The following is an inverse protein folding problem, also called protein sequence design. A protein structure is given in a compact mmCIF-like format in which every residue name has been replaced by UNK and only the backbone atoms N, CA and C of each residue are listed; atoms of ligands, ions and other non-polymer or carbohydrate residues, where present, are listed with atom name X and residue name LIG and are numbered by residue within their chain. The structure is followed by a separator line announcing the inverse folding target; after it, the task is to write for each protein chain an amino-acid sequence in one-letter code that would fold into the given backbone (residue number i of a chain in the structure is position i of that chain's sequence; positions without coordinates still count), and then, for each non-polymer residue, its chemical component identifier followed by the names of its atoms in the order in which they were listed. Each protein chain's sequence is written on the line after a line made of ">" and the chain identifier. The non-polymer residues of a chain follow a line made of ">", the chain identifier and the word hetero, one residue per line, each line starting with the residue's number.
data_IF_403583981501
#
_entry.id   IF_403583981501
#
_cell.length_a   1.000
_cell.length_b   1.000
_cell.length_c   1.000
_cell.angle_alpha   90.00
_cell.angle_beta   90.00
_cell.angle_gamma   90.00
#
_symmetry.space_group_name_H-M   'P 1'
#
loop_
_entity.id
_entity.type
_entity.pdbx_description
1 polymer ?
#
# COMPACT_ATOMS: atom_id res chain seq x y z
N UNK A 1 2.13 -13.52 9.25
CA UNK A 1 2.43 -13.79 7.91
C UNK A 1 3.59 -13.06 7.14
N UNK A 2 4.19 -12.16 6.37
CA UNK A 2 4.68 -11.13 6.10
C UNK A 2 4.15 -11.33 4.69
N UNK A 3 3.73 -10.46 3.93
CA UNK A 3 3.25 -10.63 2.56
C UNK A 3 4.20 -9.48 2.05
N UNK A 4 5.03 -10.17 0.94
CA UNK A 4 6.25 -9.63 0.15
C UNK A 4 5.61 -8.68 -1.14
N UNK A 5 5.99 -7.55 -1.33
CA UNK A 5 5.91 -6.71 -2.54
C UNK A 5 5.14 -6.94 -3.52
N UNK A 6 6.12 -8.24 -3.75
CA UNK A 6 5.06 -8.93 -5.13
C UNK A 6 3.95 -9.74 -5.24
N UNK A 7 3.83 -10.02 -3.78
CA UNK A 7 2.72 -10.98 -3.40
C UNK A 7 1.37 -10.68 -4.49
N UNK A 8 1.29 -11.86 -5.50
CA UNK A 8 -0.15 -12.11 -5.64
C UNK A 8 -0.94 -13.43 -5.64
N UNK A 9 -1.94 -13.10 -5.67
CA UNK A 9 -3.29 -14.92 -4.95
C UNK A 9 -4.15 -14.27 -6.01
N UNK A 10 -4.85 -15.77 -6.89
CA UNK A 10 -5.75 -15.89 -7.51
C UNK A 10 -6.98 -16.88 -6.60
N UNK A 11 -8.09 -16.78 -6.64
CA UNK A 11 -9.16 -17.22 -5.42
C UNK A 11 -10.66 -18.10 -6.50
N UNK A 12 -10.48 -19.23 -6.33
CA UNK A 12 -11.62 -19.97 -7.34
C UNK A 12 -12.56 -19.68 -6.35
N UNK A 13 -12.59 -19.79 -4.89
CA UNK A 13 -13.72 -19.57 -3.90
C UNK A 13 -14.13 -18.61 -3.07
N UNK A 14 -15.22 -17.42 -3.03
CA UNK A 14 -15.60 -16.66 -2.37
C UNK A 14 -15.32 -16.55 -1.00
N UNK A 15 -15.71 -17.35 -0.31
CA UNK A 15 -15.07 -17.37 0.96
C UNK A 15 -13.82 -17.08 1.25
N UNK A 16 -13.31 -17.58 0.57
CA UNK A 16 -11.57 -17.83 0.68
C UNK A 16 -11.29 -16.54 0.42
N UNK A 17 -11.41 -15.66 -0.73
CA UNK A 17 -11.04 -14.47 -1.22
C UNK A 17 -11.62 -13.30 0.01
N UNK A 18 -13.08 -13.91 0.52
CA UNK A 18 -13.36 -12.53 1.94
C UNK A 18 -12.50 -12.84 2.63
N UNK A 19 -12.11 -14.17 3.35
CA UNK A 19 -11.78 -14.12 4.86
C UNK A 19 -10.54 -13.88 4.52
N UNK A 20 -9.40 -14.39 3.66
CA UNK A 20 -8.20 -13.22 2.81
C UNK A 20 -8.27 -12.07 3.06
N UNK A 21 -8.95 -11.36 2.46
CA UNK A 21 -9.57 -9.81 2.70
C UNK A 21 -10.13 -8.74 3.67
N UNK A 22 -10.60 -9.86 4.55
CA UNK A 22 -10.50 -9.56 6.23
C UNK A 22 -9.46 -9.84 7.07
N UNK A 23 -8.98 -10.47 6.69
CA UNK A 23 -7.08 -11.05 7.32
C UNK A 23 -6.43 -9.94 6.95
N UNK A 24 -6.20 -9.32 5.75
CA UNK A 24 -5.39 -7.85 5.28
C UNK A 24 -6.05 -6.86 6.14
N UNK A 25 -7.45 -6.55 5.89
CA UNK A 25 -7.90 -5.32 6.60
C UNK A 25 -7.35 -5.62 7.79
N UNK A 26 -7.92 -6.66 9.18
CA UNK A 26 -7.61 -6.63 10.15
C UNK A 26 -6.20 -6.18 10.79
N UNK A 27 -5.20 -6.58 9.50
CA UNK A 27 -3.58 -6.25 9.71
C UNK A 27 -3.13 -4.32 9.67
N UNK A 28 -3.83 -3.58 8.80
CA UNK A 28 -3.51 -2.56 8.38
C UNK A 28 -4.03 -1.28 8.96
N UNK A 29 -3.23 -0.69 9.71
CA UNK A 29 -3.46 0.74 10.02
C UNK A 29 -3.48 1.82 9.22
N UNK A 30 -4.17 2.91 9.61
CA UNK A 30 -4.05 4.30 8.67
C UNK A 30 -3.87 5.28 9.50
N UNK A 31 -2.53 6.27 8.69
CA UNK A 31 -2.24 7.00 9.31
C UNK A 31 -1.94 8.71 8.71
N UNK A 32 -2.55 9.61 9.27
CA UNK A 32 -2.06 10.98 8.49
C UNK A 32 -1.85 11.33 8.97
N UNK A 33 -0.76 12.30 8.58
CA UNK A 33 -0.11 13.34 8.61
C UNK A 33 0.24 14.21 7.38
N UNK A 34 0.61 15.52 7.67
CA UNK A 34 1.18 16.73 6.62
C UNK A 34 2.06 16.15 5.38
N UNK A 35 1.68 16.49 4.63
CA UNK A 35 2.59 16.35 3.41
C UNK A 35 3.88 16.78 3.66
N UNK A 36 4.33 17.73 3.84
CA UNK A 36 5.43 18.63 4.02
C UNK A 36 5.93 17.60 4.79
N UNK A 37 5.82 17.00 5.56
CA UNK A 37 6.56 16.10 6.90
C UNK A 37 7.11 14.81 6.43
N UNK A 38 6.83 14.34 5.60
CA UNK A 38 7.27 13.12 5.00
C UNK A 38 8.45 13.59 4.36
N UNK A 39 9.48 12.57 5.27
CA UNK A 39 10.42 12.35 4.38
C UNK A 39 11.71 10.91 4.12
N UNK A 40 12.15 10.89 2.66
CA UNK A 40 12.43 9.98 2.36
C UNK A 40 13.99 9.29 2.60
N UNK A 41 13.92 8.41 3.03
CA UNK A 41 15.75 7.91 2.96
C UNK A 41 16.27 6.91 2.14
N UNK A 42 17.16 6.80 1.50
CA UNK A 42 17.74 5.22 0.96
C UNK A 42 17.99 4.38 2.05
N UNK A 43 17.72 3.20 2.04
CA UNK A 43 18.20 1.94 2.97
C UNK A 43 19.43 2.36 3.32
N UNK A 44 20.56 2.41 2.59
CA UNK A 44 21.89 2.13 2.37
C UNK A 44 22.20 3.33 3.38
N UNK A 45 21.95 4.58 3.42
CA UNK A 45 21.50 5.98 4.26
C UNK A 45 21.15 5.80 5.83
N UNK A 46 20.26 5.02 5.75
CA UNK A 46 19.50 4.90 7.07
C UNK A 46 19.91 3.25 8.01
N UNK A 47 21.09 2.85 8.39
CA UNK A 47 21.76 2.11 9.03
C UNK A 47 21.24 2.03 10.34
N UNK A 48 20.37 3.26 11.09
CA UNK A 48 19.97 2.64 12.29
C UNK A 48 18.48 2.24 12.03
N UNK A 49 17.96 2.78 10.97
CA UNK A 49 16.17 2.26 10.89
C UNK A 49 16.89 0.59 10.29
N UNK A 50 17.58 0.53 9.41
CA UNK A 50 17.61 -1.17 9.43
C UNK A 50 18.12 -1.74 10.62
N UNK A 51 19.00 -1.27 11.77
CA UNK A 51 19.16 -2.05 12.65
C UNK A 51 18.08 -2.22 13.68
N UNK A 52 17.08 -1.63 13.75
CA UNK A 52 15.93 -1.13 14.83
C UNK A 52 14.81 -2.21 13.91
N UNK A 53 14.64 -2.18 12.58
CA UNK A 53 13.85 -3.63 11.93
C UNK A 53 14.34 -4.73 11.97
N UNK A 54 15.84 -5.08 11.90
CA UNK A 54 16.07 -6.38 11.84
C UNK A 54 15.72 -7.40 13.42
N UNK A 55 15.04 -6.36 14.71
CA UNK A 55 14.65 -6.61 15.94
C UNK A 55 13.31 -7.10 15.66
N UNK A 56 12.71 -6.38 14.81
CA UNK A 56 11.54 -7.07 14.70
C UNK A 56 10.70 -8.56 14.48
N UNK A 57 10.07 -9.00 14.59
CA UNK A 57 9.02 -10.26 13.84
C UNK A 57 9.21 -10.32 12.74
N UNK A 58 9.20 -10.68 11.70
CA UNK A 58 9.57 -10.76 10.41
C UNK A 58 10.91 -9.70 10.12
N UNK A 59 11.64 -9.22 10.54
CA UNK A 59 12.17 -7.93 10.40
C UNK A 59 13.04 -7.91 9.27
N UNK A 60 13.61 -9.23 9.23
CA UNK A 60 14.77 -9.59 8.37
C UNK A 60 14.34 -9.89 6.88
N UNK A 61 12.88 -10.53 6.79
CA UNK A 61 12.03 -10.72 5.45
C UNK A 61 12.04 -9.29 5.14
N UNK A 62 11.02 -8.11 5.58
CA UNK A 62 10.86 -7.35 5.27
C UNK A 62 11.85 -6.21 5.06
N UNK A 63 12.45 -5.83 5.68
CA UNK A 63 14.35 -5.38 5.15
C UNK A 63 14.48 -5.99 3.68
N UNK A 64 14.66 -7.27 3.43
CA UNK A 64 15.69 -7.77 2.24
C UNK A 64 14.25 -7.71 1.24
N UNK A 65 12.96 -7.36 1.40
CA UNK A 65 11.86 -7.03 0.61
C UNK A 65 11.84 -6.07 -0.03
N UNK A 66 12.32 -5.19 0.96
CA UNK A 66 12.64 -3.28 0.99
C UNK A 66 13.67 -3.12 -0.05
N UNK A 67 14.32 -3.88 0.39
CA UNK A 67 15.50 -3.60 -0.46
C UNK A 67 15.67 -4.36 -1.77
N UNK A 68 15.34 -4.99 -2.24
CA UNK A 68 14.85 -5.51 -3.55
C UNK A 68 13.84 -4.99 -4.59
N UNK A 69 13.07 -4.43 -3.86
CA UNK A 69 11.77 -3.88 -4.40
C UNK A 69 12.42 -2.38 -4.60
N UNK A 70 12.09 -1.69 -3.48
CA UNK A 70 12.26 0.24 -3.56
C UNK A 70 13.80 0.57 -3.00
N UNK A 71 14.37 -0.34 -1.69
CA UNK A 71 15.24 0.25 -1.54
C UNK A 71 15.21 1.53 -0.09
N UNK A 72 13.86 2.14 -0.39
CA UNK A 72 13.12 3.04 0.65
C UNK A 72 12.63 2.78 1.96
N UNK A 73 13.13 3.54 2.98
CA UNK A 73 12.48 4.03 4.43
C UNK A 73 11.72 5.32 3.82
N UNK A 74 10.37 5.55 4.43
CA UNK A 74 9.94 6.67 4.88
C UNK A 74 9.33 7.55 6.06
N UNK A 75 9.70 8.48 6.75
CA UNK A 75 9.76 8.68 8.16
C UNK A 75 7.98 9.87 8.04
N UNK A 76 7.82 9.19 8.80
CA UNK A 76 6.00 9.55 9.17
C UNK A 76 5.58 9.54 10.58
N UNK A 77 5.43 10.86 11.10
CA UNK A 77 5.07 10.89 12.59
C UNK A 77 6.63 10.50 13.64
N UNK A 78 7.38 10.79 13.13
CA UNK A 78 8.87 10.77 14.21
C UNK A 78 9.26 9.22 13.39
N UNK A 79 9.06 8.32 12.96
CA UNK A 79 9.40 6.92 12.94
C UNK A 79 9.72 7.10 11.34
N UNK A 80 10.62 5.76 11.11
CA UNK A 80 10.96 5.02 9.85
C UNK A 80 10.36 3.61 9.53
N UNK A 81 9.50 3.57 8.58
CA UNK A 81 8.82 2.53 8.18
C UNK A 81 9.55 2.49 6.51
N UNK A 82 9.21 0.84 6.30
CA UNK A 82 9.79 0.74 4.93
C UNK A 82 8.72 0.83 4.12
N UNK A 83 9.26 1.49 2.87
CA UNK A 83 8.38 1.87 1.69
C UNK A 83 7.71 0.51 0.65
N UNK A 84 7.16 0.28 0.32
CA UNK A 84 6.18 -0.52 -0.18
C UNK A 84 6.29 0.17 -2.06
N UNK A 85 6.43 -0.65 -3.23
CA UNK A 85 6.49 -0.11 -4.29
C UNK A 85 5.02 0.34 -5.08
N UNK A 86 3.96 -0.30 -4.32
CA UNK A 86 2.62 0.59 -4.08
C UNK A 86 2.65 2.11 -4.30
N UNK A 87 3.23 2.04 -2.63
CA UNK A 87 3.65 3.36 -1.69
C UNK A 87 4.26 4.29 -2.80
N UNK A 88 5.53 3.89 -3.04
CA UNK A 88 6.37 5.02 -3.66
C UNK A 88 5.60 5.44 -4.95
N UNK A 89 5.01 4.35 -5.78
CA UNK A 89 4.06 4.90 -6.49
C UNK A 89 3.01 6.03 -6.76
N UNK A 90 2.08 5.96 -4.89
CA UNK A 90 1.20 6.72 -4.91
C UNK A 90 2.01 7.78 -4.28
N UNK A 91 2.75 7.84 -3.62
CA UNK A 91 3.68 8.87 -3.15
C UNK A 91 4.10 9.63 -4.17
N UNK A 92 4.76 9.46 -5.63
CA UNK A 92 5.45 9.92 -6.62
C UNK A 92 3.91 10.72 -7.25
N UNK A 93 2.99 10.15 -7.12
CA UNK A 93 1.55 10.75 -7.68
C UNK A 93 1.25 11.82 -6.55
N UNK A 94 1.69 11.75 -5.20
CA UNK A 94 1.47 12.77 -4.52
C UNK A 94 2.56 13.69 -4.70
N UNK A 95 3.73 14.07 -4.78
CA UNK A 95 4.25 14.74 -4.96
C UNK A 95 4.18 15.71 -6.33
N UNK A 96 3.38 14.99 -7.17
CA UNK A 96 3.00 15.64 -8.63
C UNK A 96 4.25 14.98 -9.34
N UNK A 97 5.57 14.20 -9.22
CA UNK A 97 6.05 13.95 -9.99
C UNK A 97 5.79 12.68 -11.16
N UNK A 98 5.65 12.63 -12.25
CA UNK A 98 5.77 11.78 -13.39
C UNK A 98 7.36 11.81 -14.04
N UNK A 99 7.18 10.86 -14.78
CA UNK A 99 8.72 10.47 -15.98
C UNK A 99 9.11 9.06 -15.56
N UNK A 100 9.88 8.57 -16.28
CA UNK A 100 10.54 6.93 -16.28
C UNK A 100 12.15 7.77 -15.90
N UNK A 101 12.71 9.04 -16.09
CA UNK A 101 13.82 9.27 -15.40
C UNK A 101 14.25 8.87 -14.23
N UNK A 102 13.09 9.48 -13.17
CA UNK A 102 13.21 9.15 -11.86
C UNK A 102 13.34 7.52 -11.61
N UNK A 103 13.34 6.86 -12.34
CA UNK A 103 13.04 5.22 -11.95
C UNK A 103 14.85 4.86 -12.37
N UNK A 104 15.84 5.61 -13.55
CA UNK A 104 17.03 5.27 -13.48
C UNK A 104 18.05 6.10 -12.43
N UNK A 105 17.61 6.25 -11.61
CA UNK A 105 18.07 7.26 -10.47
C UNK A 105 18.63 5.90 -9.77
N UNK A 106 19.66 6.93 -8.65
CA UNK A 106 20.44 5.65 -7.58
C UNK A 106 19.31 6.12 -6.47
N UNK A 107 18.96 5.50 -5.41
CA UNK A 107 17.71 6.03 -4.41
C UNK A 107 18.42 6.78 -3.51
N UNK A 108 19.50 7.28 -3.13
CA UNK A 108 20.04 8.70 -2.37
C UNK A 108 19.43 9.52 -3.34
N UNK A 109 19.01 9.90 -4.70
CA UNK A 109 18.60 11.15 -5.76
C UNK A 109 17.36 11.08 -5.90
N UNK A 110 17.41 9.49 -5.59
CA UNK A 110 15.43 9.56 -5.93
C UNK A 110 14.85 10.11 -4.86
N UNK A 111 15.22 9.71 -3.30
CA UNK A 111 14.74 10.31 -2.33
C UNK A 111 15.11 11.56 -1.69
N UNK A 112 16.05 12.55 -2.47
CA UNK A 112 16.28 13.90 -2.53
C UNK A 112 15.58 14.56 -3.33
N UNK A 113 15.02 14.39 -4.32
CA UNK A 113 14.08 14.57 -5.85
C UNK A 113 12.81 14.64 -5.08
N UNK A 114 12.14 13.71 -4.15
CA UNK A 114 10.91 13.39 -3.93
C UNK A 114 10.69 14.01 -2.33
N UNK A 115 11.95 14.66 -2.18
CA UNK A 115 11.61 14.96 -0.38
C UNK A 115 11.88 16.65 -0.78
N UNK A 116 12.23 17.07 -1.99
CA UNK A 116 11.97 18.42 -2.55
C UNK A 116 10.60 19.06 -2.63
N UNK A 117 10.02 17.76 -3.50
CA UNK A 117 8.96 17.77 -3.95
C UNK A 117 7.45 17.87 -2.93
N UNK A 118 7.92 17.12 -1.97
CA UNK A 118 7.11 16.47 -1.06
C UNK A 118 7.03 18.18 -0.30
N UNK A 119 8.01 18.42 0.27
CA UNK A 119 8.17 19.79 1.17
C UNK A 119 6.99 21.13 0.26
N UNK A 120 6.75 21.37 -0.77
CA UNK A 120 6.10 22.09 -1.30
C UNK A 120 5.11 21.66 -1.77
N UNK A 121 4.67 20.29 -1.39
CA UNK A 121 3.21 19.85 -1.40
C UNK A 121 2.35 19.91 -0.39
N UNK A 122 1.39 21.13 -0.22
CA UNK A 122 0.23 21.54 0.45
C UNK A 122 -0.66 20.20 1.08
N UNK A 123 -1.02 19.98 1.96
CA UNK A 123 -2.31 18.93 2.51
C UNK A 123 -2.03 17.57 3.06
N UNK A 124 -2.66 16.88 3.78
CA UNK A 124 -2.78 15.90 4.30
C UNK A 124 -2.08 14.63 3.63
N UNK A 125 -1.31 13.42 3.94
CA UNK A 125 -1.59 12.86 3.22
C UNK A 125 -2.30 10.97 4.07
N UNK A 126 -2.56 10.36 3.75
CA UNK A 126 -3.12 9.23 4.00
C UNK A 126 -2.42 8.60 3.93
N UNK A 127 -1.61 7.53 4.84
CA UNK A 127 -0.78 6.39 4.88
C UNK A 127 -1.21 5.34 5.22
N UNK A 128 -0.97 3.99 4.45
CA UNK A 128 -1.39 2.56 4.82
C UNK A 128 -0.71 2.11 5.27
N UNK A 129 -0.43 1.75 6.66
CA UNK A 129 0.77 0.70 7.36
C UNK A 129 0.05 -1.08 7.40
N UNK A 130 0.53 -1.72 6.48
CA UNK A 130 0.98 -3.50 7.25
C UNK A 130 1.64 -3.90 7.10
N UNK A 131 1.58 -4.99 8.21
CA UNK A 131 2.92 -5.69 8.63
C UNK A 131 4.30 -4.63 8.80
N UNK A 132 3.74 -3.44 9.12
CA UNK A 132 5.12 -3.01 9.45
C UNK A 132 5.90 -2.21 8.10
N UNK A 133 5.15 -2.06 7.20
CA UNK A 133 5.56 -1.04 5.86
C UNK A 133 4.52 -0.62 5.71
N UNK A 134 4.85 1.14 5.10
CA UNK A 134 4.18 1.64 4.22
C UNK A 134 3.63 0.81 2.89
N UNK A 135 2.26 0.43 2.68
CA UNK A 135 1.69 0.18 1.57
C UNK A 135 1.48 1.47 0.48
N UNK A 136 0.65 2.18 0.87
CA UNK A 136 0.09 2.97 -0.19
C UNK A 136 0.48 4.43 0.61
N UNK A 137 0.35 5.73 0.13
CA UNK A 137 0.33 7.22 0.30
C UNK A 137 -0.63 7.52 -0.36
N UNK A 138 -1.75 8.06 0.04
CA UNK A 138 -2.95 8.90 -0.52
C UNK A 138 -3.13 10.19 -0.16
N UNK A 139 -3.80 11.12 -0.94
CA UNK A 139 -4.45 12.26 -0.73
C UNK A 139 -5.38 12.26 1.05
N UNK A 140 -5.14 12.77 1.85
CA UNK A 140 -5.70 12.56 3.18
C UNK A 140 -6.28 13.72 3.81
N UNK A 141 -6.92 14.86 3.19
CA UNK A 141 -7.51 15.61 3.42
C UNK A 141 -9.38 14.85 4.00
N UNK A 142 -9.68 14.54 5.61
CA UNK A 142 -10.23 13.57 6.25
C UNK A 142 -11.64 13.88 5.57
N UNK A 143 -12.21 15.71 4.63
CA UNK A 143 -13.50 15.93 4.60
C UNK A 143 -13.29 15.42 3.25
N UNK A 144 -12.80 14.47 2.43
CA UNK A 144 -12.49 14.10 1.34
C UNK A 144 -12.23 12.79 1.10
N UNK A 145 -12.11 12.05 2.27
CA UNK A 145 -12.10 10.50 1.99
C UNK A 145 -11.91 9.72 2.89
N UNK A 146 -13.07 8.76 2.89
CA UNK A 146 -13.35 8.14 3.77
C UNK A 146 -12.89 6.17 3.44
N UNK A 147 -11.78 5.66 4.40
CA UNK A 147 -11.60 4.30 4.03
C UNK A 147 -12.46 3.36 4.13
N UNK A 148 -12.81 2.55 2.62
CA UNK A 148 -13.85 1.63 2.79
C UNK A 148 -12.95 0.71 2.72
N UNK A 149 -13.00 -0.09 3.36
CA UNK A 149 -12.88 -1.36 3.64
C UNK A 149 -12.99 -2.48 2.40
N UNK A 150 -12.01 -3.07 2.08
CA UNK A 150 -11.82 -4.54 0.83
C UNK A 150 -13.24 -4.91 0.99
N UNK A 151 -13.37 -5.62 1.98
CA UNK A 151 -14.80 -6.90 2.67
C UNK A 151 -16.00 -6.60 2.41
N UNK A 152 -16.18 -4.73 2.46
CA UNK A 152 -17.36 -4.24 2.61
C UNK A 152 -17.83 -3.56 1.22
N UNK A 153 -17.18 -3.37 0.45
CA UNK A 153 -16.87 -3.21 -1.01
C UNK A 153 -17.49 -4.40 -1.68
N UNK A 154 -16.93 -5.45 -1.77
CA UNK A 154 -17.27 -6.72 -2.41
C UNK A 154 -18.26 -7.04 -1.89
N UNK A 155 -18.95 -7.48 -0.84
CA UNK A 155 -19.62 -7.84 -0.04
C UNK A 155 -21.05 -6.77 -0.95
N UNK A 156 -20.67 -5.43 -0.50
CA UNK A 156 -21.98 -4.95 -1.57
C UNK A 156 -22.28 -4.58 -2.94
N UNK A 157 -20.87 -5.27 -3.37
CA UNK A 157 -20.93 -5.48 -4.91
C UNK A 157 -21.50 -6.37 -5.30
N UNK A 158 -21.76 -8.06 -4.58
CA UNK A 158 -22.74 -9.40 -4.45
C UNK A 158 -23.93 -8.76 -4.25
N UNK A 159 -24.45 -8.11 -3.19
CA UNK A 159 -25.79 -7.93 -3.22
C UNK A 159 -26.42 -7.46 -4.10
N UNK A 160 -25.77 -6.30 -4.21
CA UNK A 160 -26.50 -5.24 -5.57
C UNK A 160 -26.67 -6.68 -6.98
N UNK A 161 -25.60 -7.20 -7.06
CA UNK A 161 -25.23 -8.08 -8.41
C UNK A 161 -26.59 -8.94 -8.06
N UNK A 162 -26.85 -9.62 -7.23
CA UNK A 162 -28.27 -10.67 -6.43
C UNK A 162 -29.44 -10.03 -6.84
N UNK A 163 -29.53 -9.06 -6.01
CA UNK A 163 -31.17 -7.87 -6.19
C UNK A 163 -30.82 -7.42 -7.51
N UNK A 164 -30.12 -6.99 -8.41
CA UNK A 164 -30.14 -6.46 -9.56
C UNK A 164 -30.60 -7.67 -11.13
N UNK A 165 -29.70 -8.84 -10.63
CA UNK A 165 -29.98 -9.75 -11.60
C UNK A 165 -30.22 -10.92 -11.59
N UNK A 166 -30.69 -11.41 -10.06
CA UNK A 166 -31.24 -12.50 -9.35
C UNK A 166 -30.08 -13.24 -8.91
N UNK A 167 -29.87 -14.82 -9.65
CA UNK A 167 -28.61 -15.77 -9.26
C UNK A 167 -27.41 -15.25 -9.87
N UNK A 168 -26.32 -14.89 -8.69
CA UNK A 168 -24.90 -14.43 -9.67
C UNK A 168 -24.26 -15.70 -8.64
N UNK A 169 -22.86 -15.85 -9.03
CA UNK A 169 -22.00 -16.89 -8.95
C UNK A 169 -20.54 -16.47 -8.64
N UNK A 170 -19.93 -15.99 -7.77
CA UNK A 170 -18.94 -15.61 -7.90
C UNK A 170 -18.13 -16.63 -8.50
N UNK A 171 -16.89 -16.21 -9.61
CA UNK A 171 -16.16 -16.73 -10.69
C UNK A 171 -14.57 -16.86 -10.38
N UNK A 172 -13.74 -15.66 -9.95
CA UNK A 172 -12.55 -15.81 -9.31
C UNK A 172 -12.52 -14.30 -8.54
N UNK A 173 -11.72 -14.19 -7.43
CA UNK A 173 -10.73 -13.12 -7.47
C UNK A 173 -9.67 -13.22 -7.34
N UNK A 174 -9.02 -11.97 -7.40
CA UNK A 174 -7.70 -11.74 -7.34
C UNK A 174 -6.87 -10.53 -6.69
N UNK A 175 -6.00 -11.24 -5.53
CA UNK A 175 -5.66 -9.36 -5.24
C UNK A 175 -3.78 -9.70 -5.20
N UNK A 176 -3.27 -8.34 -5.26
CA UNK A 176 -2.48 -7.97 -4.93
C UNK A 176 -2.08 -6.95 -3.99
N UNK A 177 -1.09 -6.07 -4.13
CA UNK A 177 -0.88 -4.88 -3.41
C UNK A 177 -1.32 -3.53 -4.13
N UNK A 178 -1.17 -3.68 -5.66
CA UNK A 178 -1.57 -2.86 -6.60
C UNK A 178 -3.65 -2.72 -6.92
N UNK A 179 -3.89 -4.17 -7.09
CA UNK A 179 -4.93 -4.10 -7.91
C UNK A 179 -5.55 -5.55 -6.84
N UNK A 180 -6.93 -5.32 -6.69
CA UNK A 180 -7.59 -6.28 -6.13
C UNK A 180 -9.12 -6.25 -6.98
N UNK A 181 -9.39 -7.45 -7.76
CA UNK A 181 -10.76 -7.39 -8.57
C UNK A 181 -11.12 -8.96 -8.17
N UNK A 182 -12.98 -8.89 -8.09
CA UNK A 182 -13.59 -9.85 -8.54
C UNK A 182 -14.47 -10.31 -9.63
N UNK A 183 -15.15 -10.91 -9.95
CA UNK A 183 -15.50 -11.24 -11.08
C UNK A 183 -17.04 -12.51 -10.80
N UNK A 184 -18.19 -11.91 -11.07
CA UNK A 184 -19.02 -12.85 -11.33
C UNK A 184 -20.21 -13.28 -12.54
N UNK A 185 -20.02 -14.68 -12.65
CA UNK A 185 -21.14 -14.95 -13.69
C UNK A 185 -22.95 -15.07 -13.30
N UNK A 186 -23.49 -14.16 -14.09
CA UNK A 186 -24.86 -14.40 -13.93
C UNK A 186 -25.48 -15.56 -14.69
N UNK A 187 -26.22 -16.20 -13.65
CA UNK A 187 -27.33 -17.19 -14.07
C UNK A 187 -28.43 -16.98 -14.72
N UNK A 188 -28.71 -17.40 -15.98
CA UNK A 188 -29.73 -17.34 -16.90
C UNK A 188 -31.33 -18.21 -16.06
#
# INVERSE_FOLDING_TARGET
>A
MYVQDSFAKNFADRSQFMSFLDEIEERADWMVCPTDSLYLTAAEMNPAACRKMKQAEDGEQLLNDTRLNTGLFIKADGMDYPLGTTAMKTLQNRARIYGNALQDMDRPTFAGVLNDCLQVTSGQALLRLREGKIRAVHGGDPKDYAVLPMPEIFEAANLYLEESYGKVVFSAGYFSHELVTAAWQLQE
#
